data_IF_489134927960
#
_entry.id   IF_489134927960
#
_cell.length_a   1.000
_cell.length_b   1.000
_cell.length_c   1.000
_cell.angle_alpha   90.00
_cell.angle_beta   90.00
_cell.angle_gamma   90.00
#
_symmetry.space_group_name_H-M   'P 1'
#
loop_
_entity.id
_entity.type
_entity.pdbx_description
1 polymer ?
#
# COMPACT_ATOMS: atom_id res chain seq x y z
N UNK A 1 -41.57 28.45 -52.22
CA UNK A 1 -40.19 29.61 -51.55
C UNK A 1 -39.58 29.24 -49.93
N UNK A 2 -41.11 29.83 -49.49
CA UNK A 2 -40.80 29.64 -47.87
C UNK A 2 -40.78 28.11 -47.21
N UNK A 3 -41.28 27.00 -47.57
CA UNK A 3 -40.79 25.95 -47.25
C UNK A 3 -39.44 24.85 -47.13
N UNK A 4 -38.52 25.16 -48.39
CA UNK A 4 -37.08 24.87 -48.53
C UNK A 4 -36.59 25.46 -47.38
N UNK A 5 -36.86 27.05 -47.06
CA UNK A 5 -35.71 27.56 -46.16
C UNK A 5 -36.47 27.09 -44.65
N UNK A 6 -37.15 26.20 -44.32
CA UNK A 6 -37.89 25.74 -43.08
C UNK A 6 -37.23 24.59 -43.25
N UNK A 7 -37.01 23.99 -44.32
CA UNK A 7 -36.41 22.57 -44.33
C UNK A 7 -34.94 22.52 -43.98
N UNK A 8 -34.48 23.61 -44.61
CA UNK A 8 -33.10 24.03 -44.10
C UNK A 8 -32.41 24.70 -43.08
N UNK A 9 -33.37 25.31 -42.33
CA UNK A 9 -33.11 25.60 -40.78
C UNK A 9 -33.29 24.23 -39.99
N UNK A 10 -34.33 23.66 -39.91
CA UNK A 10 -34.61 22.54 -39.05
C UNK A 10 -33.43 21.42 -39.30
N UNK A 11 -32.63 21.42 -40.53
CA UNK A 11 -31.52 20.53 -40.49
C UNK A 11 -30.08 21.18 -39.53
N UNK A 12 -29.94 22.33 -40.21
CA UNK A 12 -28.97 23.30 -39.42
C UNK A 12 -29.15 23.21 -37.81
N UNK A 13 -30.56 23.25 -37.73
CA UNK A 13 -30.35 23.28 -35.95
C UNK A 13 -30.16 21.94 -35.12
N UNK A 14 -30.66 20.73 -36.12
CA UNK A 14 -30.60 19.45 -35.92
C UNK A 14 -28.98 18.55 -35.65
N UNK A 15 -28.72 19.39 -36.81
CA UNK A 15 -27.13 19.32 -36.46
C UNK A 15 -25.86 19.80 -35.59
N UNK A 16 -26.26 21.26 -35.36
CA UNK A 16 -26.16 21.79 -33.96
C UNK A 16 -26.38 21.30 -32.73
N UNK A 17 -27.71 20.61 -32.72
CA UNK A 17 -28.12 19.52 -31.30
C UNK A 17 -26.89 18.45 -31.03
N UNK A 18 -27.17 18.49 -32.27
CA UNK A 18 -26.14 17.04 -32.57
C UNK A 18 -24.61 17.12 -31.94
N UNK A 19 -24.04 17.85 -32.39
CA UNK A 19 -22.65 18.40 -31.90
C UNK A 19 -22.91 19.05 -31.04
N UNK A 20 -23.57 19.71 -29.95
CA UNK A 20 -23.12 19.88 -28.72
C UNK A 20 -23.76 18.65 -27.58
N UNK A 21 -24.16 17.90 -28.12
CA UNK A 21 -24.48 16.57 -27.50
C UNK A 21 -22.94 16.02 -27.27
N UNK A 22 -22.78 15.62 -28.73
CA UNK A 22 -21.03 15.02 -29.02
C UNK A 22 -20.20 16.05 -27.86
N UNK A 23 -20.13 17.18 -27.89
CA UNK A 23 -19.29 18.12 -26.95
C UNK A 23 -19.45 17.49 -25.63
N UNK A 24 -20.89 17.80 -25.38
CA UNK A 24 -21.04 17.52 -23.89
C UNK A 24 -20.66 16.24 -23.18
N UNK A 25 -21.15 15.23 -24.09
CA UNK A 25 -20.56 13.62 -23.43
C UNK A 25 -18.96 13.41 -23.75
N UNK A 26 -18.10 14.40 -24.56
CA UNK A 26 -17.00 14.34 -24.61
C UNK A 26 -16.28 15.71 -23.31
N UNK A 27 -17.04 16.64 -23.07
CA UNK A 27 -16.34 17.23 -21.28
C UNK A 27 -16.84 16.40 -20.42
N UNK A 28 -18.06 15.51 -20.07
CA UNK A 28 -18.43 15.00 -19.20
C UNK A 28 -17.78 13.52 -18.99
N UNK A 29 -16.40 13.56 -19.99
CA UNK A 29 -15.65 12.33 -19.92
C UNK A 29 -14.40 12.70 -19.43
N UNK A 30 -14.50 14.14 -18.84
CA UNK A 30 -12.51 14.45 -18.04
C UNK A 30 -12.50 14.10 -16.97
N UNK A 31 -13.94 13.86 -16.08
CA UNK A 31 -13.08 13.81 -14.79
C UNK A 31 -12.83 12.34 -14.84
N UNK A 32 -11.57 12.38 -14.37
CA UNK A 32 -10.72 10.87 -13.72
C UNK A 32 -11.38 10.53 -12.92
N UNK A 33 -12.01 9.44 -12.60
CA UNK A 33 -13.05 8.82 -11.17
C UNK A 33 -11.78 7.75 -10.97
N UNK A 34 -11.14 8.47 -9.63
CA UNK A 34 -9.90 7.56 -9.56
C UNK A 34 -10.50 6.67 -8.47
N UNK A 35 -9.88 5.59 -8.95
CA UNK A 35 -10.01 3.82 -8.64
C UNK A 35 -9.36 3.33 -6.94
N UNK A 36 -10.26 3.22 -6.03
CA UNK A 36 -9.59 2.85 -4.84
C UNK A 36 -9.73 0.84 -4.49
N UNK A 37 -8.54 0.51 -4.86
CA UNK A 37 -8.57 -1.00 -4.84
C UNK A 37 -7.93 -1.26 -3.82
N UNK A 38 -8.37 -1.67 -2.37
CA UNK A 38 -8.38 -2.45 -1.33
C UNK A 38 -8.43 -3.95 -1.83
N UNK A 39 -7.38 -3.98 -1.23
CA UNK A 39 -7.07 -5.47 -1.01
C UNK A 39 -6.57 -6.33 0.09
N UNK A 40 -7.34 -7.07 0.59
CA UNK A 40 -7.58 -7.70 2.07
C UNK A 40 -6.36 -8.96 1.78
N UNK A 41 -5.62 -8.67 2.41
CA UNK A 41 -4.20 -9.67 2.42
C UNK A 41 -3.75 -10.71 3.42
N UNK A 42 -3.35 -12.00 3.47
CA UNK A 42 -3.56 -12.58 4.33
C UNK A 42 -3.17 -11.82 5.66
N UNK A 43 -3.59 -12.47 6.81
CA UNK A 43 -2.82 -12.06 7.97
C UNK A 43 -1.37 -12.26 8.29
N UNK A 44 -0.70 -11.51 8.88
CA UNK A 44 0.96 -11.17 9.12
C UNK A 44 1.06 -10.64 10.39
N UNK A 45 2.48 -11.22 11.28
CA UNK A 45 3.16 -10.51 12.16
C UNK A 45 2.10 -10.75 13.61
N UNK A 46 1.07 -11.28 13.88
CA UNK A 46 0.43 -11.85 14.40
C UNK A 46 -0.91 -10.73 14.45
N UNK A 47 -1.59 -10.38 14.04
CA UNK A 47 -2.33 -9.39 13.46
C UNK A 47 -3.23 -10.13 12.98
N UNK A 48 -5.05 -9.86 12.95
CA UNK A 48 -6.46 -10.46 12.11
C UNK A 48 -6.15 -9.90 10.93
N UNK A 49 -5.65 -8.35 10.50
CA UNK A 49 -6.32 -8.21 9.31
C UNK A 49 -4.64 -7.21 8.47
N UNK A 50 -4.79 -7.46 7.29
CA UNK A 50 -3.71 -6.89 6.97
C UNK A 50 -4.18 -6.04 5.49
N UNK A 51 -4.33 -4.98 5.59
CA UNK A 51 -5.01 -4.35 4.50
C UNK A 51 -4.46 -3.22 3.64
N UNK A 52 -4.21 -3.36 2.37
CA UNK A 52 -3.32 -2.74 1.16
C UNK A 52 -4.50 -2.05 0.38
N UNK A 53 -4.00 -0.72 0.12
CA UNK A 53 -4.97 0.06 -0.56
C UNK A 53 -3.99 1.25 -1.48
N UNK A 54 -4.73 0.98 -2.86
CA UNK A 54 -3.78 2.05 -3.87
C UNK A 54 -4.96 2.80 -4.41
N UNK A 55 -4.43 4.34 -4.70
CA UNK A 55 -5.70 5.24 -5.05
C UNK A 55 -4.79 5.50 -6.50
N UNK A 56 -5.40 4.55 -7.87
CA UNK A 56 -5.26 4.83 -8.96
C UNK A 56 -5.92 5.63 -10.08
N UNK A 57 -5.79 5.67 -11.10
CA UNK A 57 -6.37 5.77 -12.56
C UNK A 57 -6.95 4.67 -12.63
N UNK A 58 -8.53 4.59 -13.40
CA UNK A 58 -8.71 3.10 -13.93
C UNK A 58 -7.81 2.55 -14.95
N UNK A 59 -7.02 3.42 -15.57
CA UNK A 59 -5.71 2.68 -16.64
C UNK A 59 -4.51 2.33 -15.87
N UNK A 60 -4.52 2.03 -14.63
CA UNK A 60 -3.34 2.00 -14.04
C UNK A 60 -3.89 0.52 -12.57
N UNK A 61 -4.77 0.43 -12.71
CA UNK A 61 -5.42 -0.82 -12.40
C UNK A 61 -4.32 -2.25 -12.14
N UNK A 62 -3.86 -2.40 -12.92
CA UNK A 62 -3.08 -3.51 -13.15
C UNK A 62 -2.05 -3.47 -12.50
N UNK A 63 -1.72 -1.94 -12.44
CA UNK A 63 -0.11 -1.87 -12.41
C UNK A 63 -0.20 -1.63 -10.70
N UNK A 64 -1.48 -1.05 -10.34
CA UNK A 64 -1.58 -0.83 -9.01
C UNK A 64 -1.27 -2.71 -8.33
N UNK A 65 -2.01 -3.56 -8.54
CA UNK A 65 -2.13 -4.68 -8.02
C UNK A 65 -0.82 -5.19 -8.24
N UNK A 66 0.06 -5.17 -9.41
CA UNK A 66 1.36 -5.30 -8.98
C UNK A 66 2.26 -4.36 -7.91
N UNK A 67 1.75 -3.54 -7.53
CA UNK A 67 2.53 -2.67 -6.64
C UNK A 67 2.04 -3.29 -4.98
N UNK A 68 0.64 -3.80 -5.19
CA UNK A 68 0.20 -4.19 -3.97
C UNK A 68 0.92 -5.62 -3.16
N UNK A 69 0.58 -6.54 -4.84
CA UNK A 69 1.55 -7.31 -4.56
C UNK A 69 3.44 -7.46 -3.89
N UNK A 70 3.88 -6.47 -4.27
CA UNK A 70 5.43 -6.17 -4.37
C UNK A 70 5.06 -5.51 -2.71
N UNK A 71 4.13 -4.70 -2.18
CA UNK A 71 4.34 -4.45 -0.50
C UNK A 71 4.12 -5.53 0.20
N UNK A 72 2.83 -6.66 -0.17
CA UNK A 72 2.74 -7.65 0.82
C UNK A 72 4.25 -8.61 0.83
N UNK A 73 5.10 -8.64 -0.23
CA UNK A 73 6.20 -9.55 -0.53
C UNK A 73 7.16 -9.07 0.63
N UNK A 74 7.14 -7.50 1.00
CA UNK A 74 8.01 -6.37 1.55
C UNK A 74 7.58 -6.74 2.93
N UNK A 75 6.24 -6.89 3.35
CA UNK A 75 5.45 -7.20 4.79
C UNK A 75 6.20 -8.15 5.29
N UNK A 76 5.95 -9.31 4.16
CA UNK A 76 6.32 -11.00 4.59
C UNK A 76 7.84 -11.22 4.71
N UNK A 77 8.76 -10.43 3.94
CA UNK A 77 10.48 -10.23 3.74
C UNK A 77 10.62 -10.03 5.77
N UNK A 78 9.73 -8.85 5.62
CA UNK A 78 10.03 -8.07 7.47
C UNK A 78 9.76 -9.03 8.66
N UNK A 79 8.73 -10.00 8.46
CA UNK A 79 8.09 -11.46 9.23
C UNK A 79 9.07 -11.88 9.22
N UNK A 80 9.52 -12.29 7.95
CA UNK A 80 10.62 -13.36 8.30
C UNK A 80 11.96 -13.02 8.57
N UNK A 81 12.17 -11.95 8.97
CA UNK A 81 13.20 -11.20 9.62
C UNK A 81 12.77 -11.09 10.84
N UNK A 82 11.85 -9.89 11.21
CA UNK A 82 12.18 -9.90 12.71
C UNK A 82 10.60 -10.56 13.51
N UNK A 83 9.91 -11.30 13.13
CA UNK A 83 9.31 -12.41 13.86
C UNK A 83 9.74 -12.99 15.03
N UNK A 84 9.34 -13.23 16.44
CA UNK A 84 9.57 -13.47 17.44
C UNK A 84 8.66 -14.77 17.81
N UNK A 85 7.66 -15.24 16.79
CA UNK A 85 6.96 -16.17 16.72
C UNK A 85 7.46 -17.34 16.08
N UNK A 86 8.34 -17.12 15.13
CA UNK A 86 8.81 -17.96 13.42
C UNK A 86 10.10 -18.04 14.25
N UNK A 87 10.31 -19.37 14.67
CA UNK A 87 11.86 -19.96 15.04
C UNK A 87 12.60 -20.14 13.76
N UNK A 88 12.19 -19.99 12.32
CA UNK A 88 13.24 -19.46 11.67
C UNK A 88 13.81 -18.26 11.03
N UNK A 89 13.16 -17.24 11.71
CA UNK A 89 13.45 -15.85 11.40
C UNK A 89 14.59 -15.54 12.40
N UNK A 90 15.24 -14.87 11.33
CA UNK A 90 16.31 -13.98 11.62
C UNK A 90 16.92 -13.67 13.09
N UNK A 91 15.97 -12.71 13.54
CA UNK A 91 15.74 -11.81 14.88
C UNK A 91 15.40 -13.52 15.86
N UNK A 92 14.71 -14.35 15.58
CA UNK A 92 14.51 -15.91 16.80
C UNK A 92 16.19 -16.46 16.46
N UNK A 93 16.79 -16.41 15.56
CA UNK A 93 18.21 -17.18 15.55
C UNK A 93 19.04 -16.50 16.08
N UNK A 94 19.14 -15.00 16.08
CA UNK A 94 19.78 -14.35 16.75
C UNK A 94 19.44 -14.42 18.43
N UNK A 95 18.53 -14.09 19.06
CA UNK A 95 18.27 -14.19 20.18
C UNK A 95 18.24 -16.05 20.63
N UNK A 96 18.26 -16.58 19.82
CA UNK A 96 18.99 -18.12 20.76
C UNK A 96 20.40 -18.40 20.49
N UNK A 97 21.09 -17.43 19.91
CA UNK A 97 23.02 -17.66 19.90
C UNK A 97 23.19 -17.07 21.11
N UNK A 98 24.29 -17.56 21.47
CA UNK A 98 25.07 -17.91 23.28
C UNK A 98 25.38 -16.27 23.17
N UNK A 99 25.25 -15.72 24.42
CA UNK A 99 25.76 -14.60 24.36
C UNK A 99 27.60 -14.17 24.48
N UNK A 100 27.65 -13.22 23.98
CA UNK A 100 28.95 -12.82 23.05
C UNK A 100 29.37 -13.14 21.87
N UNK A 101 28.33 -14.22 21.49
CA UNK A 101 28.75 -14.68 20.15
C UNK A 101 28.14 -13.28 19.30
N UNK A 102 29.31 -12.98 18.11
CA UNK A 102 29.02 -12.32 16.92
C UNK A 102 27.84 -13.13 15.85
N UNK A 103 27.02 -12.98 15.53
CA UNK A 103 25.82 -13.18 14.41
C UNK A 103 25.50 -12.45 13.28
N UNK A 104 25.58 -12.27 12.17
CA UNK A 104 25.65 -11.81 11.06
C UNK A 104 24.16 -11.37 10.85
N UNK A 105 24.06 -10.10 10.79
CA UNK A 105 22.09 -9.59 10.44
C UNK A 105 22.27 -8.70 8.92
N UNK A 106 21.31 -8.93 8.54
CA UNK A 106 20.59 -8.13 7.36
C UNK A 106 20.76 -6.62 8.11
N UNK A 107 21.26 -5.70 6.68
CA UNK A 107 21.27 -4.50 7.29
C UNK A 107 20.06 -3.84 7.84
N UNK A 108 18.64 -4.41 7.61
CA UNK A 108 17.14 -4.17 7.87
C UNK A 108 17.00 -4.77 9.25
N UNK A 109 17.52 -5.63 9.78
CA UNK A 109 17.57 -5.69 11.45
C UNK A 109 18.49 -4.88 11.82
N UNK A 110 19.89 -4.57 11.42
CA UNK A 110 20.72 -3.71 12.11
C UNK A 110 20.30 -2.49 11.77
N UNK A 111 19.44 -1.66 11.21
CA UNK A 111 18.78 -0.53 11.14
C UNK A 111 17.42 -0.24 11.93
N UNK A 112 16.50 -1.14 12.19
CA UNK A 112 15.72 -1.52 13.36
C UNK A 112 16.43 -1.29 14.57
N UNK A 113 17.34 -2.00 14.96
CA UNK A 113 17.43 -2.15 16.02
C UNK A 113 18.19 -0.98 16.33
N UNK A 114 19.34 -0.60 15.67
CA UNK A 114 20.42 1.25 15.84
C UNK A 114 18.97 1.85 16.03
N UNK A 115 17.86 2.02 15.74
CA UNK A 115 17.03 3.17 15.45
C UNK A 115 16.25 2.58 17.32
N UNK A 116 16.29 1.81 17.39
CA UNK A 116 15.29 1.48 18.62
C UNK A 116 16.60 1.78 20.07
N UNK A 117 18.26 1.48 19.67
CA UNK A 117 18.93 2.03 20.63
C UNK A 117 18.77 3.38 21.14
N UNK A 118 18.57 4.21 19.75
CA UNK A 118 18.69 5.74 19.97
C UNK A 118 17.15 6.02 20.33
N UNK A 119 15.85 5.17 20.25
CA UNK A 119 14.63 5.59 20.96
C UNK A 119 15.06 5.11 22.47
N UNK A 120 15.57 4.11 23.19
CA UNK A 120 15.74 4.04 24.49
C UNK A 120 16.65 4.94 25.05
N UNK A 121 17.30 5.32 24.77
CA UNK A 121 18.26 6.93 25.00
C UNK A 121 17.17 8.00 25.16
N UNK A 122 16.36 7.81 24.01
CA UNK A 122 15.67 9.49 24.13
C UNK A 122 14.50 9.32 25.06
N UNK A 123 14.25 7.97 25.33
CA UNK A 123 13.11 7.80 26.41
C UNK A 123 13.52 7.63 27.69
N UNK A 124 14.54 7.59 27.85
CA UNK A 124 15.25 7.30 29.11
C UNK A 124 15.08 5.87 29.28
N UNK A 125 15.13 4.84 28.64
CA UNK A 125 14.66 3.71 28.97
C UNK A 125 13.25 3.11 28.95
N UNK A 126 12.22 3.83 28.82
CA UNK A 126 10.96 3.11 28.82
C UNK A 126 10.38 2.92 27.06
N UNK A 127 11.56 3.07 26.39
CA UNK A 127 11.20 2.11 24.68
C UNK A 127 12.49 1.15 25.40
N UNK A 128 11.87 -0.11 25.35
CA UNK A 128 13.40 -0.90 25.31
C UNK A 128 13.08 -2.63 24.97
N UNK A 129 13.53 -2.72 24.07
CA UNK A 129 13.29 -4.07 22.38
C UNK A 129 14.08 -5.13 23.64
N UNK A 130 14.83 -5.17 24.80
CA UNK A 130 15.24 -6.46 25.41
C UNK A 130 14.41 -6.58 26.70
N UNK A 131 13.51 -6.17 26.51
CA UNK A 131 12.63 -6.65 28.13
C UNK A 131 12.13 -8.28 27.16
N UNK A 132 12.04 -8.80 26.20
CA UNK A 132 11.16 -10.09 26.01
C UNK A 132 11.68 -10.90 26.75
N UNK A 133 12.26 -11.67 27.79
CA UNK A 133 12.55 -12.27 29.14
C UNK A 133 11.48 -11.83 29.83
N UNK A 134 11.09 -10.38 30.37
CA UNK A 134 10.11 -9.77 31.11
C UNK A 134 8.57 -10.17 30.81
N UNK A 135 8.76 -10.18 29.29
CA UNK A 135 6.89 -10.08 28.65
C UNK A 135 6.69 -11.50 28.67
N UNK A 136 7.97 -12.53 28.67
CA UNK A 136 6.95 -14.02 28.86
C UNK A 136 7.25 -14.65 30.35
N UNK A 137 7.47 -13.55 31.40
CA UNK A 137 6.82 -13.91 32.66
C UNK A 137 5.37 -13.58 32.98
N UNK A 138 4.91 -12.35 32.12
CA UNK A 138 3.65 -12.48 32.73
C UNK A 138 2.42 -13.23 31.59
#
# INVERSE_FOLDING_TARGET
>A
MRQKIKTVITVVVMGCILVLVCVGVWQTRSDADLLMLTSQRPPIMGTQQFNLTAVVRPEQADQAERILNQAEAAARMIDRLMSIYNPASELSQFNAAPAGRSVPLTRQTIDVLTRSSVLWERTGGAFDVTILPLIRLW
#
